data_IF_771282000480
#
_entry.id   IF_771282000480
#
_cell.length_a   1.000
_cell.length_b   1.000
_cell.length_c   1.000
_cell.angle_alpha   90.00
_cell.angle_beta   90.00
_cell.angle_gamma   90.00
#
_symmetry.space_group_name_H-M   'P 1'
#
loop_
_entity.id
_entity.type
_entity.pdbx_description
1 polymer ?
#
# COMPACT_ATOMS: atom_id res chain seq x y z
N UNK A 1 11.58 9.31 11.23
CA UNK A 1 12.27 10.29 12.76
C UNK A 1 11.70 9.51 13.86
N UNK A 2 10.21 9.65 13.80
CA UNK A 2 9.48 9.08 14.94
C UNK A 2 9.26 7.95 15.63
N UNK A 3 9.40 6.66 14.90
CA UNK A 3 9.15 5.13 14.95
C UNK A 3 9.77 4.83 16.15
N UNK A 4 11.01 5.61 16.63
CA UNK A 4 11.61 4.63 17.79
C UNK A 4 10.70 5.05 19.23
N UNK A 5 9.92 5.87 19.18
CA UNK A 5 8.54 6.19 20.12
C UNK A 5 7.91 4.68 20.69
N UNK A 6 7.50 4.57 19.26
CA UNK A 6 6.29 3.34 18.96
C UNK A 6 7.29 1.71 19.57
N UNK A 7 8.41 1.81 19.33
CA UNK A 7 9.24 0.71 19.86
C UNK A 7 9.58 0.38 20.94
N UNK A 8 9.16 1.53 22.16
CA UNK A 8 9.27 1.78 23.81
C UNK A 8 7.65 1.51 24.05
N UNK A 9 6.73 1.04 23.27
CA UNK A 9 4.96 0.97 24.12
C UNK A 9 5.41 -0.35 24.52
N UNK A 10 4.03 -0.22 25.64
CA UNK A 10 4.04 -1.67 25.92
C UNK A 10 2.53 -1.89 26.37
N UNK A 11 2.32 -2.80 26.38
CA UNK A 11 0.55 -2.91 26.77
C UNK A 11 -0.16 -1.90 28.05
N UNK A 12 -1.31 -1.51 27.63
CA UNK A 12 -1.37 -0.22 28.63
C UNK A 12 -0.99 1.25 28.77
N UNK A 13 0.16 1.58 27.81
CA UNK A 13 0.20 2.53 27.68
C UNK A 13 -0.51 3.38 26.82
N UNK A 14 -0.50 4.85 27.21
CA UNK A 14 -1.49 6.54 26.28
C UNK A 14 -0.33 6.74 25.55
N UNK A 15 -1.35 6.82 24.36
CA UNK A 15 -0.44 7.51 23.29
C UNK A 15 -0.85 8.63 22.58
N UNK A 16 -0.41 9.47 22.40
CA UNK A 16 -0.86 11.20 21.49
C UNK A 16 -0.71 11.26 20.57
N UNK A 17 -1.16 10.98 19.24
CA UNK A 17 -0.43 11.53 17.70
C UNK A 17 -0.80 12.97 17.91
N UNK A 18 0.70 13.80 17.69
CA UNK A 18 0.43 14.86 17.52
C UNK A 18 0.93 15.58 15.97
N UNK A 19 0.00 16.37 15.09
CA UNK A 19 0.23 16.35 14.19
C UNK A 19 1.43 17.28 13.53
N UNK A 20 2.48 17.06 12.39
CA UNK A 20 3.91 17.69 12.35
C UNK A 20 3.75 18.07 10.80
N UNK A 21 4.23 18.84 10.32
CA UNK A 21 4.66 19.53 9.23
C UNK A 21 5.72 18.54 8.27
N UNK A 22 5.85 18.59 6.90
CA UNK A 22 7.13 17.94 6.60
C UNK A 22 8.47 18.91 7.04
N UNK A 23 8.07 20.10 6.79
CA UNK A 23 8.77 21.25 7.12
C UNK A 23 10.15 20.61 8.72
N UNK A 24 8.44 20.66 9.40
CA UNK A 24 9.16 20.45 10.87
C UNK A 24 9.95 18.87 11.63
N UNK A 25 9.10 17.72 10.43
CA UNK A 25 9.61 16.65 10.12
C UNK A 25 11.15 16.52 10.08
N UNK A 26 11.34 17.47 8.83
CA UNK A 26 12.64 17.59 8.20
C UNK A 26 13.47 18.17 9.11
N UNK A 27 13.36 19.17 9.90
CA UNK A 27 14.41 19.36 10.57
C UNK A 27 14.28 18.74 11.60
N UNK A 28 13.72 18.08 12.22
CA UNK A 28 13.84 17.17 12.98
C UNK A 28 14.90 15.64 12.89
N UNK A 29 14.60 15.56 11.50
CA UNK A 29 15.45 14.48 10.78
C UNK A 29 16.69 14.70 10.83
N UNK A 30 16.90 15.54 10.42
CA UNK A 30 18.28 16.51 10.08
C UNK A 30 18.93 16.72 11.89
N UNK A 31 18.52 17.26 13.09
CA UNK A 31 18.66 16.81 14.18
C UNK A 31 19.14 15.65 14.50
N UNK A 32 18.28 14.62 14.42
CA UNK A 32 18.89 12.96 14.68
C UNK A 32 20.08 12.55 13.55
N UNK A 33 19.77 13.08 12.33
CA UNK A 33 21.21 12.28 11.50
C UNK A 33 22.21 12.95 12.23
N UNK A 34 22.68 14.68 12.87
CA UNK A 34 23.38 15.10 12.93
C UNK A 34 23.99 14.86 14.40
N UNK A 35 23.06 14.19 15.08
CA UNK A 35 23.26 13.76 16.56
C UNK A 35 23.78 12.47 16.33
N UNK A 36 23.26 11.29 15.62
CA UNK A 36 24.05 9.96 14.98
C UNK A 36 25.55 9.91 14.45
N UNK A 37 26.12 11.24 14.07
CA UNK A 37 26.92 11.53 13.56
C UNK A 37 27.81 12.32 14.26
N UNK A 38 27.90 12.95 15.34
CA UNK A 38 28.45 13.86 16.76
C UNK A 38 29.39 12.99 17.17
N UNK A 39 30.67 13.40 16.90
CA UNK A 39 32.20 12.96 18.04
C UNK A 39 31.72 13.60 19.65
N UNK A 40 31.16 14.85 19.60
CA UNK A 40 31.12 14.82 21.19
C UNK A 40 29.54 14.84 21.33
N UNK A 41 29.06 14.62 22.51
CA UNK A 41 27.63 14.42 23.26
C UNK A 41 27.27 15.28 23.59
N UNK A 42 28.05 16.36 24.09
CA UNK A 42 27.51 17.96 24.59
C UNK A 42 26.86 18.82 23.66
N UNK A 43 27.01 18.26 22.84
CA UNK A 43 26.25 19.32 21.76
C UNK A 43 25.07 19.08 21.20
N UNK A 44 24.41 17.37 21.31
CA UNK A 44 23.12 17.10 21.37
C UNK A 44 21.88 17.16 22.12
N UNK A 45 20.77 17.84 21.74
CA UNK A 45 19.78 18.01 21.87
C UNK A 45 18.93 16.53 21.85
N UNK A 46 18.80 15.79 23.49
CA UNK A 46 18.53 14.81 23.52
C UNK A 46 17.14 14.83 23.64
N UNK A 47 16.24 16.26 23.41
CA UNK A 47 14.56 16.49 23.65
C UNK A 47 14.64 17.24 22.67
N UNK A 48 14.76 17.25 21.67
CA UNK A 48 13.95 18.06 20.72
C UNK A 48 12.67 18.23 20.54
N UNK A 49 12.14 19.83 20.87
CA UNK A 49 10.65 20.09 20.65
C UNK A 49 9.90 19.39 19.33
N UNK A 50 9.01 19.46 19.38
CA UNK A 50 7.94 19.05 18.54
C UNK A 50 6.69 19.83 18.81
N UNK A 51 5.80 20.87 18.24
CA UNK A 51 5.17 21.82 17.91
C UNK A 51 3.71 21.04 17.63
N UNK A 52 2.72 20.95 17.56
CA UNK A 52 1.60 20.41 17.21
C UNK A 52 1.33 21.37 15.81
N UNK A 53 0.97 20.90 15.23
CA UNK A 53 0.61 22.01 13.96
C UNK A 53 -1.00 21.60 12.81
N UNK A 54 -2.06 21.96 13.80
CA UNK A 54 -3.08 21.46 13.49
C UNK A 54 -3.59 21.50 12.27
N UNK A 55 -2.98 23.01 11.28
CA UNK A 55 -3.49 22.94 9.91
C UNK A 55 -3.62 21.61 9.32
N UNK A 56 -2.25 21.27 9.12
CA UNK A 56 -1.52 19.74 8.91
C UNK A 56 -2.43 18.92 8.53
N UNK A 57 -3.72 18.51 9.70
CA UNK A 57 -4.62 17.90 9.56
C UNK A 57 -6.07 18.55 8.46
N UNK A 58 -5.96 19.33 7.84
CA UNK A 58 -7.04 20.05 6.64
C UNK A 58 -6.94 19.01 5.32
N UNK A 59 -5.88 18.73 4.77
CA UNK A 59 -5.14 18.08 3.85
C UNK A 59 -4.11 17.39 3.64
N UNK A 60 -3.71 15.99 3.04
CA UNK A 60 -3.40 15.32 2.44
C UNK A 60 -2.50 15.09 1.13
N UNK A 61 -3.29 16.06 0.40
CA UNK A 61 -2.82 16.29 -1.07
C UNK A 61 -1.83 17.27 -1.57
N UNK A 62 -0.81 16.80 -1.92
CA UNK A 62 0.42 17.41 -2.25
C UNK A 62 -0.30 18.97 -3.59
N UNK A 63 -0.96 17.96 -4.40
CA UNK A 63 -1.19 18.39 -5.50
C UNK A 63 -2.53 17.12 -6.66
N UNK A 64 -2.97 17.44 -7.22
CA UNK A 64 -3.88 16.85 -7.82
C UNK A 64 -3.91 17.45 -10.04
N UNK A 65 -3.73 16.20 -10.76
CA UNK A 65 -3.76 17.23 -12.05
C UNK A 65 -4.88 16.23 -12.51
N UNK A 66 -5.48 17.07 -13.21
CA UNK A 66 -6.68 16.76 -13.74
C UNK A 66 -6.61 16.09 -14.79
N UNK A 67 -7.56 14.97 -14.91
CA UNK A 67 -7.37 14.31 -16.17
C UNK A 67 -7.82 14.73 -17.11
N UNK A 68 -7.71 13.96 -18.67
CA UNK A 68 -7.65 14.20 -19.61
C UNK A 68 -8.10 13.33 -20.62
N UNK A 69 -9.31 13.79 -21.96
CA UNK A 69 -9.55 12.29 -22.60
C UNK A 69 -9.02 11.28 -22.34
N UNK A 70 -7.83 11.24 -22.60
CA UNK A 70 -7.27 9.44 -22.50
C UNK A 70 -6.12 9.64 -21.71
N UNK A 71 -6.09 10.60 -20.12
CA UNK A 71 -5.34 10.52 -19.08
C UNK A 71 -6.12 10.65 -17.75
N UNK A 72 -6.01 9.29 -16.60
CA UNK A 72 -6.60 9.46 -15.93
C UNK A 72 -5.88 11.08 -14.75
N UNK A 73 -6.84 11.20 -13.88
CA UNK A 73 -6.61 11.90 -12.75
C UNK A 73 -5.47 11.56 -12.04
N UNK A 74 -4.61 12.36 -11.40
CA UNK A 74 -3.03 12.38 -10.61
C UNK A 74 -3.45 12.79 -8.84
N UNK A 75 -3.47 11.89 -8.41
CA UNK A 75 -3.82 12.68 -6.62
C UNK A 75 -1.88 12.39 -6.35
N UNK A 76 -1.33 13.10 -5.72
CA UNK A 76 0.17 13.59 -4.75
C UNK A 76 -0.22 13.32 -3.59
N UNK A 77 0.36 12.63 -2.51
CA UNK A 77 -0.10 12.12 -1.39
C UNK A 77 1.47 12.51 -0.44
N UNK A 78 1.54 13.16 0.88
CA UNK A 78 2.67 12.34 1.38
C UNK A 78 2.30 11.30 2.37
N UNK A 79 3.46 10.40 2.00
CA UNK A 79 3.03 9.21 2.89
C UNK A 79 4.22 9.05 3.83
N UNK A 80 4.19 9.90 5.11
CA UNK A 80 5.02 10.31 5.84
C UNK A 80 6.17 11.07 5.70
N UNK A 81 7.40 11.44 6.39
CA UNK A 81 8.27 12.29 5.88
C UNK A 81 9.46 11.41 4.69
N UNK A 82 9.37 10.66 4.84
CA UNK A 82 9.91 9.57 3.48
C UNK A 82 9.78 8.91 2.19
N UNK A 83 8.47 8.93 2.22
CA UNK A 83 7.50 8.43 1.12
C UNK A 83 6.54 9.53 0.70
N UNK A 84 6.65 9.36 -1.24
CA UNK A 84 5.57 10.30 -1.45
C UNK A 84 4.65 9.11 -2.41
N UNK A 85 3.45 9.23 -2.47
CA UNK A 85 2.08 7.92 -2.95
C UNK A 85 1.83 8.57 -4.13
N UNK A 86 2.23 8.45 -5.22
CA UNK A 86 1.04 9.01 -6.53
C UNK A 86 0.19 7.88 -7.01
N UNK A 87 -1.60 8.34 -6.58
CA UNK A 87 -2.74 7.79 -7.35
C UNK A 87 -3.13 8.22 -8.37
N UNK A 88 -3.74 6.68 -9.19
CA UNK A 88 -4.03 7.61 -10.59
C UNK A 88 -5.97 7.19 -10.28
N UNK A 89 -6.72 7.89 -11.01
CA UNK A 89 -8.00 7.85 -11.20
C UNK A 89 -8.93 7.44 -9.91
N UNK A 90 -9.88 6.96 -10.19
CA UNK A 90 -11.21 6.83 -9.32
C UNK A 90 -10.92 5.33 -8.61
N UNK A 91 -11.72 5.17 -7.63
CA UNK A 91 -11.28 4.12 -6.70
C UNK A 91 -12.09 2.99 -7.45
N UNK A 92 -11.39 2.38 -8.58
CA UNK A 92 -12.26 1.49 -9.24
C UNK A 92 -10.68 0.64 -9.62
N UNK A 93 -10.84 -0.52 -9.98
CA UNK A 93 -9.97 -1.73 -10.68
C UNK A 93 -10.02 -1.56 -11.86
N UNK A 94 -8.86 -0.54 -12.51
CA UNK A 94 -8.82 -0.72 -13.66
C UNK A 94 -7.28 -0.98 -14.18
N UNK A 95 -7.09 -2.25 -15.19
CA UNK A 95 -6.10 -3.00 -15.79
C UNK A 95 -4.91 -1.51 -16.33
N UNK A 96 -5.42 -0.46 -16.94
CA UNK A 96 -4.46 0.80 -17.88
C UNK A 96 -3.88 1.15 -16.27
N UNK A 97 -4.92 1.67 -15.10
CA UNK A 97 -4.41 2.53 -14.41
C UNK A 97 -2.59 1.89 -14.14
N UNK A 98 -2.48 -0.05 -13.89
CA UNK A 98 -1.21 -0.99 -13.32
C UNK A 98 -0.59 -0.60 -14.18
N UNK A 99 -0.72 -0.05 -16.00
CA UNK A 99 -0.10 -0.10 -16.84
C UNK A 99 0.84 1.19 -17.14
N UNK A 100 0.01 1.96 -16.48
CA UNK A 100 0.11 3.30 -16.15
C UNK A 100 1.35 3.71 -15.26
N UNK A 101 1.31 2.94 -13.67
CA UNK A 101 2.39 3.04 -12.90
C UNK A 101 3.30 1.93 -13.24
N UNK A 102 3.35 1.13 -14.31
CA UNK A 102 4.64 0.86 -14.69
C UNK A 102 5.27 1.65 -15.76
N UNK A 103 4.78 2.57 -16.48
CA UNK A 103 5.16 3.41 -16.92
C UNK A 103 6.45 4.10 -16.22
N UNK A 104 5.38 5.05 -15.21
CA UNK A 104 6.13 5.79 -14.32
C UNK A 104 7.11 5.17 -13.37
N UNK A 105 6.95 3.66 -12.79
CA UNK A 105 8.25 3.43 -12.31
C UNK A 105 8.89 3.27 -12.94
N UNK A 106 9.33 2.79 -14.34
CA UNK A 106 10.49 2.91 -15.43
C UNK A 106 10.89 4.19 -15.85
N UNK A 107 10.27 5.11 -15.88
CA UNK A 107 10.34 6.73 -16.46
C UNK A 107 11.46 6.96 -14.48
N UNK A 108 10.93 6.88 -13.71
CA UNK A 108 11.68 7.16 -12.30
C UNK A 108 12.77 6.28 -12.03
N UNK A 109 13.65 5.45 -12.56
CA UNK A 109 14.54 4.52 -12.81
C UNK A 109 15.31 4.69 -13.97
N UNK A 110 14.56 5.33 -14.87
CA UNK A 110 15.33 6.02 -15.66
C UNK A 110 16.13 7.36 -15.55
N UNK A 111 15.67 7.76 -14.84
CA UNK A 111 16.14 9.55 -14.52
C UNK A 111 17.16 9.23 -13.47
N UNK A 112 17.61 7.90 -12.93
CA UNK A 112 18.33 7.62 -12.23
C UNK A 112 18.36 8.99 -10.82
N UNK A 113 17.38 9.78 -10.65
CA UNK A 113 17.62 10.78 -9.45
C UNK A 113 18.36 10.07 -7.98
N UNK A 114 19.09 11.06 -7.69
CA UNK A 114 20.01 10.64 -6.85
C UNK A 114 18.97 11.09 -5.43
N UNK A 115 19.51 10.10 -3.89
CA UNK A 115 18.17 10.20 -3.24
C UNK A 115 16.71 9.19 -3.07
N UNK A 116 16.58 8.50 -4.49
CA UNK A 116 15.14 7.18 -4.06
C UNK A 116 16.19 6.09 -4.00
N UNK A 117 15.31 5.41 -2.75
CA UNK A 117 15.56 4.42 -2.43
C UNK A 117 14.67 3.15 -3.10
N UNK A 118 14.04 3.23 -3.23
CA UNK A 118 13.07 2.00 -3.72
C UNK A 118 11.50 2.81 -4.10
N UNK A 119 11.08 2.01 -5.04
CA UNK A 119 9.88 2.22 -5.69
C UNK A 119 8.98 0.71 -5.66
N UNK A 120 7.99 0.75 -5.08
CA UNK A 120 6.52 0.06 -4.82
C UNK A 120 5.00 0.18 -5.88
N UNK A 121 4.80 -0.46 -6.29
CA UNK A 121 3.40 -0.14 -7.37
C UNK A 121 2.90 -1.32 -6.31
N UNK A 122 1.61 -0.48 -6.51
CA UNK A 122 0.28 -1.47 -5.91
C UNK A 122 -0.23 -1.09 -6.64
N UNK A 123 -1.69 -1.44 -6.80
CA UNK A 123 -2.88 -1.37 -7.89
C UNK A 123 -2.74 -0.33 -8.72
N UNK A 124 -3.30 0.62 -8.25
CA UNK A 124 -3.70 2.33 -8.39
C UNK A 124 -2.70 3.37 -7.90
N UNK A 125 -1.52 2.86 -7.55
CA UNK A 125 -0.68 3.27 -7.17
C UNK A 125 0.85 3.22 -7.16
N UNK A 126 1.60 4.28 -7.26
CA UNK A 126 3.08 4.06 -6.58
C UNK A 126 3.59 4.58 -5.47
N UNK A 127 4.12 3.79 -4.68
CA UNK A 127 4.80 4.62 -3.35
C UNK A 127 6.20 4.55 -3.76
N UNK A 128 6.87 5.82 -3.70
CA UNK A 128 8.30 6.30 -3.49
C UNK A 128 8.95 6.29 -2.29
N UNK A 129 9.86 5.48 -2.28
CA UNK A 129 10.47 6.27 -1.14
C UNK A 129 11.97 7.18 -1.40
N UNK A 130 12.31 8.14 -0.41
CA UNK A 130 13.14 8.78 -0.80
C UNK A 130 13.63 8.73 0.59
N UNK A 131 15.37 9.04 0.34
CA UNK A 131 16.19 9.63 1.53
C UNK A 131 15.93 11.37 0.96
N UNK A 132 14.99 12.40 2.26
CA UNK A 132 14.36 13.41 2.60
C UNK A 132 15.79 14.21 2.94
N UNK A 133 17.04 13.56 3.82
CA UNK A 133 18.09 14.54 3.89
C UNK A 133 19.18 15.09 2.77
N UNK A 134 18.92 14.30 1.64
CA UNK A 134 18.85 14.48 -0.08
C UNK A 134 18.23 14.83 -0.56
N UNK A 135 16.91 14.55 -0.53
CA UNK A 135 16.32 15.12 -1.64
C UNK A 135 14.88 15.49 -1.14
N UNK A 136 14.47 16.83 -1.44
CA UNK A 136 13.35 17.23 -1.16
C UNK A 136 11.71 16.98 -1.81
N UNK A 137 11.37 16.37 -0.88
CA UNK A 137 9.32 16.25 -1.52
C UNK A 137 8.85 16.77 -2.27
N UNK A 138 9.09 18.27 -2.40
CA UNK A 138 8.48 19.20 -3.71
C UNK A 138 9.07 18.89 -4.51
N UNK A 139 10.67 19.28 -4.46
CA UNK A 139 11.70 18.87 -5.81
C UNK A 139 11.18 17.25 -6.51
N UNK A 140 10.84 16.27 -5.80
CA UNK A 140 10.28 15.19 -6.43
C UNK A 140 8.71 15.41 -6.88
N UNK A 141 8.04 15.86 -5.85
CA UNK A 141 6.74 16.38 -6.52
C UNK A 141 6.83 16.77 -8.07
N UNK A 142 7.56 17.87 -8.53
CA UNK A 142 7.78 18.71 -9.74
C UNK A 142 8.41 17.83 -10.98
N UNK A 143 9.07 16.82 -10.35
CA UNK A 143 9.59 15.51 -11.35
C UNK A 143 8.48 14.73 -11.50
N UNK A 144 7.78 14.65 -10.76
CA UNK A 144 6.62 13.71 -10.91
C UNK A 144 6.23 14.45 -11.73
N UNK A 145 5.39 15.87 -11.77
CA UNK A 145 4.31 16.19 -12.72
C UNK A 145 4.74 16.48 -14.17
N UNK A 146 6.13 16.57 -13.65
CA UNK A 146 6.60 16.84 -14.95
C UNK A 146 6.51 15.23 -16.09
N UNK A 147 6.93 14.34 -15.11
CA UNK A 147 6.81 12.35 -15.65
C UNK A 147 5.74 12.80 -16.53
N UNK A 148 4.09 13.23 -16.04
CA UNK A 148 3.31 13.14 -16.39
C UNK A 148 3.18 13.72 -18.25
N UNK A 149 3.74 14.20 -18.54
CA UNK A 149 3.83 14.86 -19.49
C UNK A 149 4.84 13.98 -21.02
N UNK A 150 5.75 13.30 -20.24
CA UNK A 150 7.06 12.40 -20.86
C UNK A 150 6.45 10.85 -20.92
N UNK A 151 5.81 10.71 -19.99
CA UNK A 151 4.74 8.75 -19.99
C UNK A 151 4.51 8.58 -21.37
N UNK A 152 4.86 7.66 -21.97
CA UNK A 152 4.58 6.60 -23.42
C UNK A 152 3.14 6.54 -23.17
N UNK A 153 2.34 6.54 -24.49
CA UNK A 153 1.12 5.54 -24.32
C UNK A 153 0.88 4.46 -23.69
N UNK A 154 -0.24 4.21 -22.80
CA UNK A 154 -0.40 2.43 -22.88
C UNK A 154 -1.27 2.11 -23.55
N UNK A 155 -1.94 2.39 -24.50
CA UNK A 155 -3.12 1.34 -25.31
C UNK A 155 -2.53 0.15 -25.80
N UNK A 156 -1.39 -0.20 -26.21
CA UNK A 156 -0.55 -0.93 -26.85
C UNK A 156 1.10 -0.97 -26.00
N UNK A 157 1.13 -1.26 -24.62
CA UNK A 157 1.96 -1.72 -23.98
C UNK A 157 1.90 -3.40 -23.82
N UNK A 158 2.78 -3.34 -24.17
CA UNK A 158 3.18 -4.92 -23.22
C UNK A 158 4.17 -5.15 -22.87
N UNK A 159 4.13 -5.86 -21.67
CA UNK A 159 5.27 -6.27 -20.73
C UNK A 159 5.46 -7.93 -20.70
N UNK A 160 6.32 -8.18 -20.29
CA UNK A 160 6.65 -10.24 -19.91
C UNK A 160 5.89 -10.39 -19.11
N UNK A 161 5.11 -11.49 -19.07
CA UNK A 161 4.33 -12.19 -18.14
C UNK A 161 4.77 -13.44 -18.17
N UNK A 162 4.47 -14.42 -17.64
CA UNK A 162 4.76 -15.72 -16.69
C UNK A 162 3.31 -16.07 -16.58
N UNK A 163 3.02 -17.15 -16.96
CA UNK A 163 1.99 -18.14 -16.21
C UNK A 163 2.72 -19.31 -15.01
N UNK A 164 2.02 -19.49 -13.79
CA UNK A 164 2.81 -20.50 -13.06
C UNK A 164 1.16 -20.92 -12.37
N UNK A 165 0.91 -22.31 -12.50
CA UNK A 165 0.36 -23.09 -12.04
C UNK A 165 0.52 -23.43 -10.75
N UNK A 166 -0.16 -23.67 -9.48
CA UNK A 166 -0.43 -23.74 -8.40
C UNK A 166 -1.20 -24.74 -7.73
N UNK A 167 -0.71 -25.87 -7.23
CA UNK A 167 -1.85 -26.60 -6.42
C UNK A 167 -2.48 -26.27 -5.18
N UNK A 168 -3.56 -25.87 -4.95
CA UNK A 168 -4.22 -25.41 -4.13
C UNK A 168 -5.41 -26.95 -3.56
N UNK A 169 -5.47 -26.73 -2.11
CA UNK A 169 -6.28 -27.51 -1.13
C UNK A 169 -7.38 -26.42 -0.94
N UNK A 170 -8.36 -27.33 -1.03
CA UNK A 170 -10.29 -26.47 -0.77
C UNK A 170 -10.46 -26.23 0.60
N UNK A 171 -10.47 -25.93 1.37
CA UNK A 171 -11.07 -25.51 2.55
C UNK A 171 -10.13 -26.81 3.34
N UNK A 172 -8.86 -26.39 3.18
CA UNK A 172 -8.17 -27.39 4.26
C UNK A 172 -8.38 -27.31 5.78
N UNK A 173 -7.66 -27.94 6.50
CA UNK A 173 -7.76 -28.20 8.00
C UNK A 173 -6.75 -26.44 8.26
N UNK A 174 -6.08 -26.52 7.93
CA UNK A 174 -5.01 -25.26 8.35
C UNK A 174 -5.97 -23.96 8.28
N UNK A 175 -6.67 -23.58 6.86
CA UNK A 175 -7.61 -22.39 6.45
C UNK A 175 -8.95 -22.71 7.19
N UNK A 176 -9.02 -23.80 7.77
CA UNK A 176 -10.27 -23.90 8.66
C UNK A 176 -9.91 -23.32 10.11
N UNK A 177 -8.67 -24.20 10.79
CA UNK A 177 -8.01 -23.57 11.66
C UNK A 177 -8.37 -21.86 12.22
N UNK A 178 -7.79 -21.38 11.09
CA UNK A 178 -7.42 -19.81 11.16
C UNK A 178 -8.57 -19.18 11.28
N UNK A 179 -9.38 -19.67 10.99
CA UNK A 179 -11.33 -19.16 11.10
C UNK A 179 -11.25 -19.27 12.07
N UNK A 180 -11.43 -20.55 13.24
CA UNK A 180 -11.79 -21.09 14.08
C UNK A 180 -10.95 -20.15 15.32
N UNK A 181 -9.99 -20.17 15.29
CA UNK A 181 -8.73 -19.16 16.18
C UNK A 181 -9.44 -17.46 16.04
N UNK A 182 -9.84 -17.36 14.81
CA UNK A 182 -10.46 -15.59 15.08
C UNK A 182 -11.96 -15.68 15.24
N UNK A 183 -13.21 -16.56 15.51
CA UNK A 183 -14.14 -16.66 16.19
C UNK A 183 -13.86 -16.75 17.43
N UNK A 184 -12.59 -17.82 18.18
CA UNK A 184 -12.56 -17.59 19.35
C UNK A 184 -11.66 -16.65 20.45
N UNK A 185 -10.97 -16.21 19.26
CA UNK A 185 -10.18 -15.22 20.20
C UNK A 185 -10.12 -13.33 19.86
N UNK A 186 -10.93 -13.35 18.87
CA UNK A 186 -10.90 -11.95 17.86
C UNK A 186 -12.38 -11.45 18.16
N UNK A 187 -12.82 -12.19 17.05
CA UNK A 187 -14.83 -11.92 16.81
C UNK A 187 -15.46 -12.63 16.40
N UNK A 188 -16.51 -13.37 17.24
CA UNK A 188 -17.19 -14.37 16.55
C UNK A 188 -18.54 -14.15 16.30
N UNK A 189 -18.91 -12.51 16.63
CA UNK A 189 -20.23 -12.18 15.75
C UNK A 189 -20.21 -11.62 14.44
N UNK A 190 -18.91 -11.37 13.79
CA UNK A 190 -18.91 -10.72 12.14
C UNK A 190 -19.48 -11.84 11.44
N UNK A 191 -20.06 -10.92 10.10
CA UNK A 191 -21.01 -10.92 8.98
C UNK A 191 -19.99 -12.48 8.38
N UNK A 192 -18.57 -12.19 8.44
CA UNK A 192 -18.13 -13.79 7.53
C UNK A 192 -17.88 -14.82 8.25
N UNK A 193 -18.23 -14.66 9.84
CA UNK A 193 -18.22 -16.03 10.86
C UNK A 193 -19.31 -16.59 10.61
N UNK A 194 -19.30 -18.17 10.88
CA UNK A 194 -18.29 -19.01 11.29
C UNK A 194 -17.55 -19.37 9.83
N UNK A 195 -17.65 -19.25 8.54
CA UNK A 195 -17.64 -19.63 7.23
C UNK A 195 -17.18 -18.38 6.22
N UNK A 196 -16.52 -18.49 5.57
CA UNK A 196 -15.83 -17.18 4.57
C UNK A 196 -16.64 -17.51 3.38
N UNK A 197 -15.99 -18.74 3.15
CA UNK A 197 -16.86 -19.26 1.86
C UNK A 197 -18.03 -19.17 1.45
N UNK A 198 -18.99 -19.29 2.94
CA UNK A 198 -20.21 -19.24 3.00
C UNK A 198 -20.65 -17.90 2.87
N UNK A 199 -19.98 -16.73 3.30
CA UNK A 199 -20.62 -15.40 3.09
C UNK A 199 -19.94 -14.99 1.82
N UNK A 200 -18.49 -15.39 1.28
CA UNK A 200 -18.56 -15.10 -0.44
C UNK A 200 -20.20 -15.24 -1.23
N UNK A 201 -20.40 -16.59 -1.00
CA UNK A 201 -21.49 -17.32 -1.41
C UNK A 201 -22.81 -16.40 -1.46
N UNK A 202 -22.94 -15.95 0.21
CA UNK A 202 -24.37 -15.41 0.04
C UNK A 202 -24.38 -13.82 -0.10
N UNK A 203 -23.02 -13.35 0.01
CA UNK A 203 -23.11 -12.00 -0.35
C UNK A 203 -23.32 -11.98 -2.26
N UNK A 204 -22.41 -12.58 -2.85
CA UNK A 204 -22.91 -12.78 -4.32
C UNK A 204 -23.69 -13.80 -4.97
N UNK A 205 -24.98 -13.94 -3.87
CA UNK A 205 -26.31 -14.55 -4.44
C UNK A 205 -25.82 -15.80 -5.21
N UNK A 206 -24.66 -16.19 -4.77
CA UNK A 206 -23.99 -17.58 -5.59
C UNK A 206 -25.46 -18.93 -5.02
N UNK A 207 -25.03 -20.59 -5.69
CA UNK A 207 -26.25 -20.82 -5.57
C UNK A 207 -25.82 -22.21 -4.53
N UNK A 208 -24.58 -22.33 -4.49
CA UNK A 208 -23.74 -23.34 -3.60
C UNK A 208 -22.05 -22.52 -3.20
N UNK A 209 -21.91 -23.16 -2.41
CA UNK A 209 -20.54 -22.81 -2.24
C UNK A 209 -19.64 -23.50 -2.53
N UNK A 210 -20.39 -24.65 -3.69
CA UNK A 210 -19.48 -25.27 -5.05
C UNK A 210 -19.38 -24.09 -6.46
N UNK A 211 -20.19 -23.29 -6.35
CA UNK A 211 -20.23 -22.11 -7.18
C UNK A 211 -18.57 -21.55 -6.82
N UNK A 212 -18.51 -21.01 -5.52
CA UNK A 212 -17.80 -20.04 -5.20
C UNK A 212 -16.32 -20.98 -5.94
N UNK A 213 -15.91 -21.94 -5.14
CA UNK A 213 -14.53 -22.88 -5.97
C UNK A 213 -14.92 -23.19 -7.30
N UNK A 214 -15.75 -23.56 -8.30
CA UNK A 214 -15.56 -23.01 -9.40
C UNK A 214 -14.97 -21.96 -9.95
N UNK A 215 -15.59 -20.99 -9.60
CA UNK A 215 -15.10 -19.80 -9.74
C UNK A 215 -13.34 -19.39 -9.13
N UNK A 216 -13.52 -19.87 -8.04
CA UNK A 216 -11.86 -19.72 -8.12
C UNK A 216 -10.67 -20.71 -8.34
N UNK A 217 -11.50 -22.11 -8.92
CA UNK A 217 -10.30 -22.52 -10.02
C UNK A 217 -10.22 -22.27 -11.09
N UNK A 218 -11.45 -21.69 -11.68
CA UNK A 218 -11.25 -21.53 -13.05
C UNK A 218 -10.70 -20.24 -13.45
N UNK A 219 -10.49 -19.39 -12.51
CA UNK A 219 -9.94 -18.03 -12.88
C UNK A 219 -7.90 -18.13 -13.31
N UNK A 220 -8.22 -17.03 -14.02
CA UNK A 220 -7.10 -16.39 -14.33
C UNK A 220 -6.76 -15.49 -14.17
N UNK A 221 -5.57 -14.97 -12.81
CA UNK A 221 -5.25 -14.21 -11.97
C UNK A 221 -4.08 -13.35 -12.03
N UNK A 222 -4.32 -12.22 -12.67
CA UNK A 222 -3.26 -11.40 -12.94
C UNK A 222 -2.91 -10.59 -11.50
N UNK A 223 -1.45 -10.90 -11.51
CA UNK A 223 -0.45 -10.28 -10.25
C UNK A 223 -0.72 -8.67 -10.49
N UNK A 224 -0.93 -7.97 -9.45
CA UNK A 224 -0.94 -6.63 -9.46
C UNK A 224 -0.32 -6.38 -8.42
N UNK A 225 0.28 -6.18 -7.44
CA UNK A 225 1.38 -6.05 -6.71
C UNK A 225 2.45 -7.21 -6.06
N UNK A 226 3.16 -7.15 -4.66
CA UNK A 226 3.78 -8.14 -4.45
C UNK A 226 3.76 -7.88 -2.67
N UNK A 227 3.47 -8.80 -1.79
CA UNK A 227 4.14 -8.24 -0.41
C UNK A 227 2.38 -8.02 -0.07
N UNK A 228 1.66 -8.53 -0.07
CA UNK A 228 0.04 -8.42 0.35
C UNK A 228 -0.61 -9.73 1.10
N UNK A 229 0.15 -10.35 2.44
CA UNK A 229 0.77 -9.18 2.95
C UNK A 229 2.47 -10.43 3.23
N UNK A 230 3.48 -9.84 3.03
CA UNK A 230 5.05 -10.12 3.68
C UNK A 230 5.32 -11.06 2.46
N UNK A 231 6.69 -10.95 2.38
CA UNK A 231 7.49 -12.28 1.46
C UNK A 231 7.62 -12.09 -0.30
N UNK A 232 6.97 -11.21 -0.73
CA UNK A 232 6.65 -11.52 -2.12
C UNK A 232 4.86 -12.23 -2.22
N UNK A 233 4.20 -12.34 -1.34
CA UNK A 233 2.80 -12.91 -1.36
C UNK A 233 2.22 -11.44 -2.45
N UNK A 234 1.55 -12.21 -3.54
CA UNK A 234 1.00 -11.87 -4.53
C UNK A 234 -0.33 -10.92 -4.18
N UNK A 235 -1.23 -9.63 -4.38
CA UNK A 235 -2.40 -9.55 -4.81
C UNK A 235 -2.25 -9.22 -6.05
N UNK A 236 -3.46 -10.42 -6.58
CA UNK A 236 -3.93 -10.50 -7.71
C UNK A 236 -5.51 -10.28 -7.81
N UNK A 237 -6.09 -10.28 -8.87
CA UNK A 237 -7.35 -9.58 -9.86
C UNK A 237 -7.99 -11.31 -10.65
N UNK A 238 -8.88 -11.79 -10.68
CA UNK A 238 -9.25 -12.21 -11.52
C UNK A 238 -9.59 -11.63 -13.14
N UNK A 239 -8.77 -11.95 -14.38
CA UNK A 239 -8.51 -11.44 -15.62
C UNK A 239 -10.26 -11.19 -16.11
N UNK A 240 -10.79 -12.41 -16.16
CA UNK A 240 -12.57 -12.29 -17.00
C UNK A 240 -13.05 -11.24 -14.82
N UNK A 241 -13.72 -10.10 -15.80
CA UNK A 241 -14.16 -9.97 -14.42
C UNK A 241 -16.08 -10.29 -14.17
N UNK A 242 -16.65 -11.04 -14.74
CA UNK A 242 -17.26 -11.49 -13.67
C UNK A 242 -16.84 -12.55 -12.97
N UNK A 243 -15.70 -12.95 -12.90
CA UNK A 243 -15.19 -14.20 -11.82
C UNK A 243 -14.34 -13.06 -10.46
N UNK A 244 -14.58 -11.76 -10.12
CA UNK A 244 -14.67 -11.03 -9.24
C UNK A 244 -15.74 -10.59 -8.66
N UNK A 245 -15.61 -12.00 -7.43
CA UNK A 245 -16.27 -11.78 -6.61
C UNK A 245 -16.46 -10.53 -5.28
N UNK A 246 -17.46 -10.00 -5.10
CA UNK A 246 -17.15 -9.09 -3.67
C UNK A 246 -17.20 -10.10 -2.53
N UNK A 247 -16.54 -9.15 -1.39
CA UNK A 247 -16.04 -10.10 -0.22
C UNK A 247 -15.89 -8.55 0.58
N UNK A 248 -15.10 -8.71 1.96
CA UNK A 248 -14.41 -7.82 2.78
C UNK A 248 -13.45 -8.46 3.26
N UNK A 249 -12.29 -6.96 3.68
CA UNK A 249 -11.43 -7.52 4.14
C UNK A 249 -11.83 -7.92 5.71
N UNK A 250 -11.47 -8.71 6.75
CA UNK A 250 -11.69 -8.98 8.55
C UNK A 250 -11.84 -7.34 8.88
N UNK A 251 -12.35 -7.09 9.81
CA UNK A 251 -12.19 -6.43 10.74
C UNK A 251 -12.78 -6.74 12.37
N UNK A 252 -11.81 -6.65 13.23
CA UNK A 252 -9.98 -6.31 12.98
C UNK A 252 -9.60 -7.38 12.06
N UNK A 253 -8.57 -7.18 11.74
CA UNK A 253 -7.66 -8.20 10.96
C UNK A 253 -7.67 -9.63 11.87
N UNK A 254 -7.11 -10.82 11.52
CA UNK A 254 -6.31 -11.77 12.37
C UNK A 254 -4.92 -11.95 12.30
N UNK A 255 -5.27 -12.10 13.39
CA UNK A 255 -3.46 -12.34 14.21
C UNK A 255 -2.47 -13.10 14.07
N UNK A 256 -2.89 -14.23 13.23
CA UNK A 256 -2.30 -15.62 12.56
C UNK A 256 -3.49 -15.62 11.32
N UNK A 257 -2.29 -16.24 10.50
CA UNK A 257 -3.30 -17.11 9.62
C UNK A 257 -1.56 -18.28 8.71
N UNK A 258 -1.97 -19.28 8.41
CA UNK A 258 -0.73 -20.36 7.77
C UNK A 258 -0.58 -20.02 7.17
N UNK A 259 1.00 -20.38 6.64
CA UNK A 259 1.48 -20.35 5.13
C UNK A 259 0.68 -20.54 3.75
N UNK A 260 0.82 -20.16 3.34
CA UNK A 260 0.58 -20.23 1.78
C UNK A 260 -1.28 -19.98 1.60
N UNK A 261 -2.03 -19.93 2.71
CA UNK A 261 -3.05 -19.70 3.32
C UNK A 261 -3.85 -18.37 1.94
#
# INVERSE_FOLDING_TARGET
SELWKIGQLKAGDKVKFVPVSYTQAKVLDQKYHQSLTAADTTRIDFNPAIEAEPDTLKDAVLATLEGKTDLPSVTYRPAGNSYLLVEYGELVLDLNLRFRIHSLMQWVKDQKIQGIIDLTPGIRSLQIHFDSIQFDQLELLQKLQQAEAELPDIQNMQVPSRTVYLPLAWEDSQTQLATERYTQIVRPDAPWCPDNVEFIRRINGLASKQAVKDVVYSANYLVMGLGDVYLGAPVATPLDPRQRLVTTKYNPARTWTPENA
#
